data_IF_839882372807
#
_entry.id   IF_839882372807
#
_cell.length_a   1.000
_cell.length_b   1.000
_cell.length_c   1.000
_cell.angle_alpha   90.00
_cell.angle_beta   90.00
_cell.angle_gamma   90.00
#
_symmetry.space_group_name_H-M   'P 1'
#
loop_
_entity.id
_entity.type
_entity.pdbx_description
1 polymer ?
#
# COMPACT_ATOMS: atom_id res chain seq x y z
N UNK A 1 -21.43 4.82 -44.65
CA UNK A 1 -20.40 4.69 -46.03
C UNK A 1 -19.88 3.59 -45.07
N UNK A 2 -20.00 2.00 -45.22
CA UNK A 2 -19.75 1.18 -46.24
C UNK A 2 -18.41 0.73 -46.85
N UNK A 3 -17.48 -0.27 -46.31
CA UNK A 3 -17.65 -1.78 -46.72
C UNK A 3 -18.17 -1.86 -48.56
N UNK A 4 -17.10 -1.68 -49.57
CA UNK A 4 -17.22 -2.61 -50.67
C UNK A 4 -15.71 -1.94 -51.38
N UNK A 5 -15.17 -3.14 -51.54
CA UNK A 5 -14.09 -3.27 -52.82
C UNK A 5 -13.07 -2.17 -53.20
N UNK A 6 -11.54 -2.89 -53.23
CA UNK A 6 -11.29 -3.81 -54.08
C UNK A 6 -9.56 -4.81 -53.35
N UNK A 7 -9.52 -5.71 -53.83
CA UNK A 7 -9.37 -6.57 -54.50
C UNK A 7 -8.53 -6.21 -55.23
N UNK A 8 -7.44 -7.35 -55.94
CA UNK A 8 -6.90 -8.34 -56.08
C UNK A 8 -5.45 -8.85 -56.00
N UNK A 9 -4.32 -9.79 -55.83
CA UNK A 9 -4.16 -10.71 -56.06
C UNK A 9 -2.75 -11.14 -56.38
N UNK A 10 -2.14 -11.89 -56.44
CA UNK A 10 -1.24 -12.71 -57.06
C UNK A 10 -0.67 -13.70 -56.12
N UNK A 11 -0.27 -14.81 -56.17
CA UNK A 11 -0.07 -16.21 -56.03
C UNK A 11 1.30 -17.00 -57.02
N UNK A 12 2.45 -17.38 -55.99
CA UNK A 12 3.04 -18.19 -56.65
C UNK A 12 3.88 -19.11 -56.14
N UNK A 13 3.86 -20.30 -55.32
CA UNK A 13 4.74 -21.35 -55.26
C UNK A 13 6.13 -21.15 -55.21
N UNK A 14 6.94 -22.04 -54.28
CA UNK A 14 7.68 -23.30 -54.17
C UNK A 14 9.51 -23.15 -53.84
N UNK A 15 9.85 -23.65 -52.37
CA UNK A 15 11.16 -23.66 -52.37
C UNK A 15 11.89 -24.68 -51.02
N UNK A 16 11.22 -25.62 -51.12
CA UNK A 16 11.94 -26.39 -49.69
C UNK A 16 13.50 -26.37 -49.94
N UNK A 17 14.35 -25.77 -48.78
CA UNK A 17 15.42 -26.63 -48.14
C UNK A 17 15.46 -26.07 -46.64
N UNK A 18 15.78 -27.01 -46.12
CA UNK A 18 16.87 -27.62 -44.75
C UNK A 18 16.49 -26.41 -43.34
N UNK A 19 15.34 -27.33 -42.63
CA UNK A 19 15.70 -27.08 -40.97
C UNK A 19 16.90 -28.06 -40.23
N UNK A 20 17.50 -27.20 -39.45
CA UNK A 20 18.59 -27.90 -38.42
C UNK A 20 17.34 -27.50 -37.41
N UNK A 21 17.38 -28.96 -36.77
CA UNK A 21 16.67 -29.61 -35.30
C UNK A 21 18.21 -29.36 -34.60
N UNK A 22 18.00 -28.13 -34.08
CA UNK A 22 18.85 -27.67 -32.69
C UNK A 22 18.52 -27.29 -32.18
N UNK A 23 18.54 -27.65 -30.40
CA UNK A 23 17.90 -26.70 -29.27
C UNK A 23 16.40 -26.04 -29.55
N UNK A 24 15.71 -26.87 -28.86
CA UNK A 24 15.01 -26.93 -27.33
C UNK A 24 16.37 -26.80 -26.15
N UNK A 25 16.16 -25.64 -25.79
CA UNK A 25 16.62 -25.34 -23.96
C UNK A 25 16.28 -23.68 -24.20
N UNK A 26 15.44 -23.11 -24.37
CA UNK A 26 14.88 -21.54 -23.26
C UNK A 26 14.22 -21.77 -22.46
N UNK A 27 14.63 -22.74 -21.30
CA UNK A 27 14.08 -22.76 -20.02
C UNK A 27 15.20 -21.30 -19.57
N UNK A 28 14.90 -20.13 -20.22
CA UNK A 28 15.45 -18.94 -19.44
C UNK A 28 14.48 -18.38 -18.17
N UNK A 29 15.09 -18.99 -16.81
CA UNK A 29 14.49 -18.60 -15.56
C UNK A 29 14.84 -17.20 -15.74
N UNK A 30 13.61 -16.30 -15.57
CA UNK A 30 14.08 -14.67 -15.51
C UNK A 30 14.29 -14.75 -14.47
N UNK A 31 15.50 -14.90 -14.03
CA UNK A 31 16.10 -14.04 -12.69
C UNK A 31 16.07 -13.08 -12.49
N UNK A 32 15.02 -12.58 -11.77
CA UNK A 32 15.49 -10.76 -11.35
C UNK A 32 17.03 -10.63 -11.14
N UNK A 33 17.55 -9.56 -11.62
CA UNK A 33 19.32 -8.86 -11.45
C UNK A 33 19.36 -8.80 -10.05
N UNK A 34 20.01 -10.17 -9.70
CA UNK A 34 20.34 -10.34 -8.00
C UNK A 34 21.72 -9.74 -7.62
N UNK A 35 22.07 -8.58 -6.85
CA UNK A 35 22.83 -7.98 -6.03
C UNK A 35 23.40 -8.27 -4.89
N UNK A 36 24.52 -8.69 -5.27
CA UNK A 36 25.28 -9.56 -4.03
C UNK A 36 25.13 -10.73 -3.54
N UNK A 37 25.94 -10.81 -2.46
CA UNK A 37 26.05 -12.44 -2.08
C UNK A 37 24.56 -12.48 -1.51
N UNK A 38 23.62 -13.54 -0.82
CA UNK A 38 22.27 -13.76 0.02
C UNK A 38 23.22 -13.83 1.28
N UNK A 39 21.70 -13.35 2.43
CA UNK A 39 22.21 -12.55 3.67
C UNK A 39 21.70 -13.26 4.51
N UNK A 40 21.93 -14.04 5.27
CA UNK A 40 20.50 -14.61 6.65
C UNK A 40 19.60 -13.76 6.89
N UNK A 41 18.85 -13.61 6.71
CA UNK A 41 17.25 -12.81 7.29
C UNK A 41 16.50 -14.06 8.17
N UNK A 42 16.06 -13.01 9.26
CA UNK A 42 14.93 -13.21 10.33
C UNK A 42 14.33 -11.59 10.50
N UNK A 43 13.08 -11.99 10.83
CA UNK A 43 12.12 -10.90 11.42
C UNK A 43 12.75 -10.36 12.93
N UNK A 44 13.86 -11.45 13.56
CA UNK A 44 14.59 -10.99 14.59
C UNK A 44 15.85 -9.93 14.42
N UNK A 45 16.32 -10.31 13.53
CA UNK A 45 17.36 -9.87 13.09
C UNK A 45 17.03 -8.32 12.60
N UNK A 46 15.58 -7.82 11.53
CA UNK A 46 15.45 -6.98 11.21
C UNK A 46 15.26 -5.26 11.98
N UNK A 47 14.60 -6.75 13.57
CA UNK A 47 14.22 -5.88 14.76
C UNK A 47 15.75 -5.09 15.22
N UNK A 48 16.53 -5.99 15.30
CA UNK A 48 17.71 -5.63 15.57
C UNK A 48 18.16 -4.87 14.87
N UNK A 49 17.91 -4.79 13.73
CA UNK A 49 19.18 -3.59 12.66
C UNK A 49 18.27 -2.38 12.82
N UNK A 50 16.43 -2.44 12.86
CA UNK A 50 16.05 -1.06 13.30
C UNK A 50 16.42 -0.30 14.85
N UNK A 51 16.71 -1.64 15.26
CA UNK A 51 16.62 -1.01 16.95
C UNK A 51 18.12 0.15 16.78
N UNK A 52 19.35 -0.96 15.96
CA UNK A 52 20.41 -0.03 15.84
C UNK A 52 20.67 0.87 15.09
N UNK A 53 19.94 0.81 14.38
CA UNK A 53 19.58 2.15 13.19
C UNK A 53 19.19 3.14 13.75
N UNK A 54 18.35 2.88 15.07
CA UNK A 54 17.65 4.68 15.91
C UNK A 54 18.87 4.98 16.66
N UNK A 55 19.75 4.50 16.99
CA UNK A 55 21.18 4.75 17.56
C UNK A 55 21.68 5.85 16.80
N UNK A 56 22.03 5.68 15.44
CA UNK A 56 22.31 6.58 14.04
C UNK A 56 21.29 8.48 14.11
N UNK A 57 21.87 8.99 13.38
CA UNK A 57 21.14 10.43 13.06
C UNK A 57 20.36 9.62 11.60
N UNK A 58 19.01 10.15 11.52
CA UNK A 58 18.85 9.71 10.48
C UNK A 58 18.98 10.81 9.23
N UNK A 59 19.06 9.82 7.91
CA UNK A 59 20.08 10.08 6.81
C UNK A 59 18.56 10.75 5.64
N UNK A 60 18.40 11.90 4.87
CA UNK A 60 17.40 11.88 4.05
C UNK A 60 17.95 11.76 2.56
N UNK A 61 17.10 10.81 2.02
CA UNK A 61 17.47 10.96 0.95
C UNK A 61 17.02 11.80 -0.95
N UNK A 62 16.43 13.05 -0.14
CA UNK A 62 15.47 13.69 -0.53
C UNK A 62 16.69 14.25 -2.11
N UNK A 63 16.21 14.47 -3.04
CA UNK A 63 16.83 15.15 -4.18
C UNK A 63 17.98 14.66 -4.38
N UNK A 64 18.43 12.83 -3.88
CA UNK A 64 18.95 11.96 -5.23
C UNK A 64 19.11 11.61 -6.12
N UNK A 65 17.35 12.12 -6.48
CA UNK A 65 16.41 11.38 -7.64
C UNK A 65 16.99 12.32 -9.36
N UNK A 66 17.50 11.75 -9.92
CA UNK A 66 17.35 12.60 -11.43
C UNK A 66 16.99 13.68 -11.87
N UNK A 67 17.02 14.56 -12.40
CA UNK A 67 16.35 16.16 -12.86
C UNK A 67 15.52 15.29 -13.98
N UNK A 68 15.64 14.26 -14.89
CA UNK A 68 14.90 13.81 -15.73
C UNK A 68 13.52 13.35 -14.97
N UNK A 69 13.94 12.45 -13.29
CA UNK A 69 12.68 12.06 -13.33
C UNK A 69 11.95 13.00 -12.13
N UNK A 70 12.67 13.90 -11.82
CA UNK A 70 12.37 14.72 -11.10
C UNK A 70 10.96 15.55 -11.65
N UNK A 71 11.18 16.22 -12.70
CA UNK A 71 10.74 17.08 -13.60
C UNK A 71 9.58 16.44 -14.76
N UNK A 72 9.06 14.94 -14.12
CA UNK A 72 8.60 14.20 -15.01
C UNK A 72 6.96 14.90 -14.84
N UNK A 73 5.80 15.10 -15.95
CA UNK A 73 4.65 15.10 -16.16
C UNK A 73 4.32 14.19 -15.77
N UNK A 74 2.43 14.47 -15.39
CA UNK A 74 1.60 13.00 -15.02
C UNK A 74 1.41 12.13 -16.38
N UNK A 75 1.22 12.29 -17.57
CA UNK A 75 1.22 12.16 -18.44
C UNK A 75 2.83 11.22 -18.52
N UNK A 76 3.69 11.87 -18.96
CA UNK A 76 5.16 11.24 -19.07
C UNK A 76 5.47 9.89 -17.58
N UNK A 77 4.29 10.31 -16.63
CA UNK A 77 4.96 9.32 -15.32
C UNK A 77 3.86 7.96 -15.79
N UNK A 78 2.72 8.01 -16.18
CA UNK A 78 1.87 7.27 -16.19
C UNK A 78 1.99 6.62 -17.47
N UNK A 79 2.94 6.84 -18.43
CA UNK A 79 3.57 6.01 -20.03
C UNK A 79 4.76 5.36 -19.31
N UNK A 80 4.92 5.27 -17.84
CA UNK A 80 6.43 4.46 -17.76
C UNK A 80 5.37 3.06 -17.11
N UNK A 81 5.29 1.92 -17.88
CA UNK A 81 4.84 0.72 -17.74
C UNK A 81 5.18 -0.30 -17.10
N UNK A 82 5.28 -1.07 -16.19
CA UNK A 82 6.16 -2.47 -15.57
C UNK A 82 5.29 -3.12 -16.74
N UNK A 83 6.57 -4.20 -17.24
CA UNK A 83 6.73 -5.01 -17.79
C UNK A 83 6.28 -6.72 -17.28
N UNK A 84 4.72 -6.73 -17.32
CA UNK A 84 4.22 -7.88 -16.73
C UNK A 84 4.93 -9.20 -16.54
N UNK A 85 5.51 -9.61 -17.74
CA UNK A 85 6.45 -10.70 -18.14
C UNK A 85 7.86 -10.54 -17.11
N UNK A 86 8.37 -9.43 -16.89
CA UNK A 86 9.31 -9.51 -15.86
C UNK A 86 9.22 -9.36 -14.53
N UNK A 87 7.87 -10.03 -14.28
CA UNK A 87 6.90 -10.28 -13.00
C UNK A 87 7.49 -10.90 -11.57
N UNK A 88 8.04 -10.97 -10.61
CA UNK A 88 8.88 -11.41 -9.49
C UNK A 88 7.83 -12.73 -9.07
N UNK A 89 8.70 -13.88 -9.70
CA UNK A 89 7.80 -15.37 -9.75
C UNK A 89 7.01 -15.45 -10.50
N UNK A 90 6.85 -15.02 -11.35
CA UNK A 90 5.74 -15.14 -12.38
C UNK A 90 5.97 -16.65 -12.88
N UNK A 91 6.77 -17.25 -13.03
CA UNK A 91 7.22 -18.63 -13.97
C UNK A 91 7.52 -19.69 -12.59
N UNK A 92 7.24 -19.15 -11.54
CA UNK A 92 7.69 -19.82 -10.02
C UNK A 92 5.82 -20.71 -9.87
N UNK A 93 6.09 -22.24 -9.14
CA UNK A 93 4.53 -22.74 -8.69
C UNK A 93 4.27 -22.26 -7.23
N UNK A 94 3.86 -20.95 -7.52
CA UNK A 94 3.01 -20.30 -6.50
C UNK A 94 1.82 -18.84 -6.74
N UNK A 95 1.15 -18.79 -5.58
CA UNK A 95 0.17 -17.92 -5.97
C UNK A 95 0.03 -16.65 -6.49
N UNK A 96 1.61 -16.07 -6.12
CA UNK A 96 1.56 -14.76 -5.97
C UNK A 96 2.85 -13.98 -6.90
N UNK A 97 2.88 -12.79 -6.99
CA UNK A 97 3.09 -11.94 -8.43
C UNK A 97 3.98 -11.42 -8.40
N UNK A 98 4.50 -10.61 -8.08
CA UNK A 98 5.50 -8.71 -7.58
C UNK A 98 5.69 -8.00 -8.96
N UNK A 99 5.07 -6.92 -9.30
CA UNK A 99 5.74 -6.10 -10.41
C UNK A 99 5.68 -4.89 -9.56
N UNK A 100 7.12 -3.81 -9.74
CA UNK A 100 7.50 -2.84 -9.28
C UNK A 100 7.26 -1.54 -9.82
N UNK A 101 7.24 -0.62 -8.85
CA UNK A 101 6.68 1.00 -9.13
C UNK A 101 8.45 1.59 -9.68
N UNK A 102 8.01 2.36 -10.74
CA UNK A 102 9.67 3.09 -11.08
C UNK A 102 9.32 4.36 -10.15
N UNK A 103 10.35 5.13 -10.14
CA UNK A 103 10.68 6.20 -9.18
C UNK A 103 9.91 7.77 -10.34
N UNK A 104 9.84 8.49 -9.70
CA UNK A 104 9.43 9.68 -10.42
C UNK A 104 8.01 10.11 -9.69
N UNK A 105 7.59 11.62 -10.48
CA UNK A 105 6.40 12.50 -10.30
C UNK A 105 6.18 12.47 -8.44
N UNK A 106 5.68 11.98 -7.92
CA UNK A 106 5.61 12.11 -6.31
C UNK A 106 6.29 11.35 -5.48
N UNK A 107 6.79 10.09 -6.37
CA UNK A 107 8.09 9.05 -5.87
C UNK A 107 9.26 9.16 -5.61
N UNK A 108 10.01 10.01 -5.26
CA UNK A 108 11.41 10.59 -4.94
C UNK A 108 12.29 10.16 -4.49
N UNK A 109 11.94 8.93 -3.53
CA UNK A 109 12.95 8.25 -2.53
C UNK A 109 13.23 7.16 -2.91
N UNK A 110 14.21 6.07 -3.48
CA UNK A 110 14.28 4.98 -3.47
C UNK A 110 13.78 4.11 -2.14
N UNK A 111 13.12 2.67 -2.02
CA UNK A 111 13.08 1.76 -1.66
C UNK A 111 13.92 0.68 -1.99
N UNK A 112 14.86 -0.15 -0.94
CA UNK A 112 15.83 -1.40 -1.60
C UNK A 112 14.33 -2.45 -1.28
N UNK A 113 14.63 -3.57 -2.16
CA UNK A 113 13.63 -4.47 -2.20
C UNK A 113 15.07 -5.77 -1.96
N UNK A 114 14.14 -7.06 -1.68
CA UNK A 114 14.96 -8.37 -1.49
C UNK A 114 13.47 -8.64 -1.41
N UNK A 115 14.17 -10.20 -2.21
CA UNK A 115 13.86 -11.36 -1.86
C UNK A 115 13.98 -11.96 -0.80
N UNK A 116 13.32 -13.25 -0.41
CA UNK A 116 13.72 -14.00 0.83
C UNK A 116 13.50 -15.43 0.57
N UNK A 117 14.31 -16.39 0.12
CA UNK A 117 14.40 -17.43 -0.03
C UNK A 117 15.18 -18.90 1.31
N UNK A 118 14.51 -19.74 1.68
CA UNK A 118 15.56 -20.54 2.66
C UNK A 118 15.67 -19.67 3.60
N UNK A 119 15.54 -18.86 4.50
CA UNK A 119 15.73 -18.02 5.37
C UNK A 119 17.27 -17.32 4.92
N UNK A 120 17.41 -16.70 3.91
CA UNK A 120 18.32 -15.42 3.01
C UNK A 120 17.69 -14.56 2.04
N UNK A 121 18.18 -13.34 2.25
CA UNK A 121 17.99 -12.29 1.57
C UNK A 121 18.96 -12.21 0.60
N UNK A 122 18.26 -11.82 -0.94
CA UNK A 122 19.45 -10.79 -1.98
C UNK A 122 18.17 -9.82 -2.21
N UNK A 123 18.98 -8.55 -2.56
CA UNK A 123 18.47 -7.71 -3.00
C UNK A 123 18.27 -7.54 -4.65
N UNK A 124 16.98 -7.26 -5.27
CA UNK A 124 16.99 -7.10 -6.51
C UNK A 124 17.18 -6.03 -6.92
N UNK A 125 18.08 -5.62 -7.50
CA UNK A 125 19.28 -5.08 -8.44
C UNK A 125 17.77 -3.85 -9.36
N UNK A 126 18.16 -2.70 -9.27
CA UNK A 126 17.16 -1.92 -10.05
C UNK A 126 17.72 -2.14 -11.70
N UNK A 127 16.67 -1.91 -12.31
CA UNK A 127 16.84 -3.02 -13.99
C UNK A 127 16.11 -1.71 -15.05
N UNK A 128 16.39 -1.02 -15.08
CA UNK A 128 15.61 -0.17 -16.47
C UNK A 128 14.73 -0.96 -17.91
N UNK A 129 15.42 -2.61 -17.63
CA UNK A 129 14.35 -2.95 -18.65
C UNK A 129 13.41 -3.71 -18.47
N UNK A 130 13.07 -3.72 -16.84
CA UNK A 130 11.53 -3.99 -16.33
C UNK A 130 10.27 -3.27 -16.80
N UNK A 131 10.89 -1.76 -17.25
CA UNK A 131 9.70 -0.97 -17.57
C UNK A 131 9.95 -0.87 -19.35
N UNK A 132 8.77 -0.05 -19.87
CA UNK A 132 8.27 0.52 -20.82
C UNK A 132 8.18 1.99 -20.36
N UNK A 133 8.85 2.83 -21.40
CA UNK A 133 8.87 4.07 -21.25
C UNK A 133 8.06 4.56 -22.58
N UNK A 134 7.03 5.06 -22.56
CA UNK A 134 6.05 5.62 -23.85
C UNK A 134 5.90 7.07 -23.39
N UNK A 135 6.33 7.58 -22.66
CA UNK A 135 6.41 8.98 -22.32
C UNK A 135 7.05 9.70 -23.78
N UNK A 136 6.85 10.98 -23.76
CA UNK A 136 7.28 12.34 -24.53
C UNK A 136 8.54 12.56 -24.18
N UNK A 137 8.67 12.90 -22.94
CA UNK A 137 9.81 13.17 -22.12
C UNK A 137 11.13 11.86 -22.00
N UNK A 138 11.94 12.46 -22.55
CA UNK A 138 13.43 11.46 -22.52
C UNK A 138 14.03 11.68 -21.36
N UNK A 139 14.35 10.20 -20.69
CA UNK A 139 14.64 9.88 -19.70
C UNK A 139 15.98 10.01 -19.43
N UNK A 140 16.87 9.97 -20.65
CA UNK A 140 18.49 9.21 -20.78
C UNK A 140 18.84 8.11 -20.05
N UNK A 141 19.84 8.11 -19.74
CA UNK A 141 20.57 6.92 -19.04
C UNK A 141 20.27 6.71 -17.83
N UNK A 142 19.60 6.36 -17.02
CA UNK A 142 18.93 5.86 -15.45
C UNK A 142 20.33 5.40 -14.55
N UNK A 143 20.83 5.64 -13.35
CA UNK A 143 21.49 5.02 -12.68
C UNK A 143 21.29 3.38 -12.27
N UNK A 144 22.21 2.98 -12.29
CA UNK A 144 22.60 1.60 -12.51
C UNK A 144 21.59 1.34 -10.49
N UNK A 145 22.37 1.94 -9.71
CA UNK A 145 21.66 2.44 -8.22
C UNK A 145 20.28 3.03 -8.00
N UNK A 146 19.44 3.24 -9.33
CA UNK A 146 18.32 4.36 -9.10
C UNK A 146 17.52 3.55 -7.69
N UNK A 147 17.39 2.92 -7.69
CA UNK A 147 16.21 2.28 -6.67
C UNK A 147 14.72 1.87 -6.94
N UNK A 148 14.14 1.26 -6.58
CA UNK A 148 12.65 0.98 -6.81
C UNK A 148 11.50 2.33 -6.30
N UNK A 149 10.27 2.89 -6.41
CA UNK A 149 9.44 3.69 -5.48
C UNK A 149 8.53 2.98 -4.92
N UNK A 150 8.58 1.36 -4.79
CA UNK A 150 7.88 0.20 -4.14
C UNK A 150 7.63 -0.73 -5.20
N UNK A 151 6.56 -1.17 -4.89
CA UNK A 151 5.84 -2.88 -5.71
C UNK A 151 3.98 -3.12 -4.87
N UNK A 152 3.46 -3.81 -6.08
CA UNK A 152 2.60 -4.37 -6.02
C UNK A 152 2.53 -5.63 -6.04
N UNK A 153 1.07 -6.60 -5.67
CA UNK A 153 0.91 -8.07 -5.40
C UNK A 153 -0.48 -8.27 -6.29
N UNK A 154 -0.06 -9.30 -7.16
CA UNK A 154 -0.93 -9.84 -7.39
C UNK A 154 -1.36 -11.18 -7.06
N UNK A 155 -2.47 -11.93 -7.13
CA UNK A 155 -2.28 -13.19 -6.66
C UNK A 155 -3.44 -14.14 -8.51
N UNK A 156 -3.16 -15.29 -8.16
CA UNK A 156 -3.25 -16.48 -8.79
C UNK A 156 -4.86 -16.54 -9.85
N UNK A 157 -5.64 -15.58 -9.25
CA UNK A 157 -7.12 -15.67 -9.73
C UNK A 157 -7.21 -14.39 -11.26
N UNK A 158 -6.27 -13.58 -10.08
CA UNK A 158 -6.26 -11.89 -11.33
C UNK A 158 -4.85 -11.21 -11.26
N UNK A 159 -4.13 -11.84 -12.30
CA UNK A 159 -3.06 -10.82 -12.41
C UNK A 159 -2.64 -9.53 -13.28
N UNK A 160 -4.00 -9.04 -13.54
CA UNK A 160 -4.51 -7.57 -14.10
C UNK A 160 -4.68 -6.81 -13.11
N UNK A 161 -5.32 -7.33 -12.27
CA UNK A 161 -5.49 -5.86 -11.18
C UNK A 161 -4.63 -6.01 -9.84
N UNK A 162 -3.95 -5.32 -9.49
CA UNK A 162 -3.59 -5.37 -7.67
C UNK A 162 -3.91 -5.49 -6.98
N UNK A 163 -3.72 -6.63 -5.85
CA UNK A 163 -4.01 -7.05 -4.75
C UNK A 163 -3.78 -6.00 -3.48
N UNK A 164 -2.37 -5.97 -3.53
CA UNK A 164 -2.22 -4.47 -2.38
C UNK A 164 -0.71 -3.88 -3.30
N UNK A 165 -0.73 -2.61 -2.70
CA UNK A 165 0.63 -1.79 -3.28
C UNK A 165 0.88 -1.39 -1.88
N UNK A 166 2.21 -1.34 -1.84
CA UNK A 166 3.03 -0.83 -1.03
C UNK A 166 4.09 0.46 -2.10
N UNK A 167 3.37 1.52 -1.08
CA UNK A 167 4.11 2.83 -2.61
C UNK A 167 3.97 4.23 -1.22
N UNK A 168 5.05 4.84 -1.61
CA UNK A 168 5.13 6.19 -1.07
C UNK A 168 4.76 6.45 0.75
N UNK A 169 6.53 6.94 1.11
CA UNK A 169 6.45 6.87 2.46
C UNK A 169 5.82 5.72 3.32
N UNK A 170 5.30 5.44 3.96
CA UNK A 170 4.78 3.97 4.80
C UNK A 170 3.46 3.80 4.40
N UNK A 171 2.99 4.17 3.06
CA UNK A 171 1.98 3.71 2.98
C UNK A 171 1.56 2.19 1.89
N UNK A 172 0.64 1.53 2.42
CA UNK A 172 -0.14 0.28 1.79
C UNK A 172 -1.57 0.69 1.34
N UNK A 173 -2.17 -0.01 0.61
CA UNK A 173 -3.39 0.00 0.14
C UNK A 173 -3.39 -1.71 -0.28
N UNK A 174 -4.66 -1.97 0.10
CA UNK A 174 -4.98 -3.35 -0.11
C UNK A 174 -6.53 -3.59 -0.83
N UNK A 175 -7.30 -4.86 -1.30
CA UNK A 175 -8.26 -5.02 -1.75
C UNK A 175 -9.24 -6.51 -1.26
N UNK A 176 -10.20 -6.35 -1.05
CA UNK A 176 -11.56 -7.73 -1.09
C UNK A 176 -11.65 -8.34 -2.57
N UNK A 177 -12.37 -9.05 -2.63
CA UNK A 177 -12.87 -9.53 -3.46
C UNK A 177 -13.07 -8.53 -4.60
N UNK A 178 -14.03 -7.42 -4.16
CA UNK A 178 -14.19 -6.49 -5.10
C UNK A 178 -13.20 -5.88 -6.18
N UNK A 179 -11.64 -6.32 -6.16
CA UNK A 179 -10.60 -5.29 -6.66
C UNK A 179 -10.94 -4.51 -6.85
N UNK A 180 -10.97 -3.52 -6.28
CA UNK A 180 -11.19 -1.85 -6.27
C UNK A 180 -10.28 -0.78 -5.46
N UNK A 181 -9.48 -0.17 -5.24
CA UNK A 181 -8.58 0.49 -4.42
C UNK A 181 -9.82 1.62 -3.85
N UNK A 182 -9.33 2.02 -2.76
CA UNK A 182 -10.14 3.03 -2.10
C UNK A 182 -8.87 3.62 -1.10
N UNK A 183 -9.16 3.75 0.10
CA UNK A 183 -8.46 4.14 1.15
C UNK A 183 -7.08 3.34 1.63
N UNK A 184 -5.99 4.00 2.52
CA UNK A 184 -5.06 3.36 2.27
C UNK A 184 -4.63 2.99 4.18
N UNK A 185 -4.15 2.28 4.53
CA UNK A 185 -3.25 2.13 5.76
C UNK A 185 -1.63 2.82 5.80
N UNK A 186 -1.15 2.77 6.69
CA UNK A 186 0.38 3.53 6.70
C UNK A 186 0.62 2.16 7.99
N UNK A 187 2.31 2.42 8.29
CA UNK A 187 3.13 1.64 9.07
C UNK A 187 2.83 2.42 10.45
N UNK A 188 3.51 3.77 10.37
CA UNK A 188 2.76 4.83 11.57
C UNK A 188 2.61 6.35 11.10
N UNK A 189 1.90 6.86 11.66
CA UNK A 189 1.25 8.29 11.87
C UNK A 189 2.14 9.22 13.03
N UNK A 190 2.95 10.00 12.42
CA UNK A 190 3.90 11.31 13.53
C UNK A 190 2.94 12.58 13.21
N UNK A 191 2.66 13.33 14.86
CA UNK A 191 2.37 14.39 14.90
C UNK A 191 1.35 15.13 13.50
N UNK A 192 0.76 13.84 12.92
CA UNK A 192 -0.62 14.00 12.18
C UNK A 192 -2.04 15.10 12.66
N UNK A 193 -2.05 16.39 12.09
CA UNK A 193 -2.72 17.15 12.92
C UNK A 193 -2.05 18.30 13.63
N UNK A 194 -0.94 18.48 14.13
CA UNK A 194 -0.26 19.12 15.10
C UNK A 194 -0.10 20.43 14.23
N UNK A 195 0.14 21.23 14.94
CA UNK A 195 1.04 23.07 14.33
C UNK A 195 2.00 22.54 13.80
N UNK A 196 2.96 21.81 14.36
CA UNK A 196 4.10 21.25 14.24
C UNK A 196 4.50 20.91 13.01
N UNK A 197 3.33 20.15 12.15
CA UNK A 197 3.72 19.78 11.18
C UNK A 197 3.62 17.86 11.34
N UNK A 198 2.96 17.30 10.52
CA UNK A 198 3.13 16.06 10.39
C UNK A 198 4.85 15.61 10.00
N UNK A 199 5.30 14.43 10.34
CA UNK A 199 6.14 13.93 10.01
C UNK A 199 5.64 12.79 8.94
N UNK A 200 6.25 12.18 8.15
CA UNK A 200 5.75 10.70 6.96
C UNK A 200 6.78 9.54 7.44
N UNK A 201 6.86 8.93 8.45
CA UNK A 201 7.78 7.52 8.10
C UNK A 201 7.94 6.98 6.97
N UNK A 202 8.81 6.54 6.38
CA UNK A 202 9.09 6.09 5.22
C UNK A 202 9.53 4.60 5.55
N UNK A 203 8.59 3.54 4.65
CA UNK A 203 9.21 2.18 4.40
C UNK A 203 10.94 2.23 3.22
N UNK A 204 12.06 2.02 4.18
CA UNK A 204 13.21 2.17 3.16
C UNK A 204 13.83 1.09 2.66
N UNK A 205 13.29 0.07 3.22
CA UNK A 205 14.04 -1.42 3.02
C UNK A 205 12.24 -2.58 3.09
N UNK A 206 12.21 -3.53 1.97
CA UNK A 206 11.13 -4.82 1.88
C UNK A 206 12.29 -5.66 2.29
N UNK A 207 11.92 -7.41 2.69
CA UNK A 207 11.94 -8.56 2.36
C UNK A 207 10.90 -9.19 1.62
N UNK A 208 10.49 -9.56 0.74
CA UNK A 208 9.85 -10.28 0.47
C UNK A 208 10.09 -11.75 0.32
N UNK A 209 9.38 -12.76 1.95
CA UNK A 209 9.44 -13.69 1.47
C UNK A 209 8.92 -14.77 0.36
N UNK A 210 9.45 -15.45 -0.47
CA UNK A 210 9.00 -16.28 -1.56
C UNK A 210 8.41 -17.31 -1.16
N UNK A 211 7.06 -17.20 -1.57
CA UNK A 211 5.81 -18.31 -0.84
C UNK A 211 6.11 -19.49 -1.61
N UNK A 212 5.64 -20.14 -0.72
CA UNK A 212 6.20 -22.19 -0.93
C UNK A 212 5.24 -22.21 -1.81
N UNK A 213 5.46 -23.42 -2.49
CA UNK A 213 4.23 -23.97 -3.17
C UNK A 213 2.87 -24.49 -2.58
N UNK A 214 1.75 -23.77 -3.20
CA UNK A 214 0.41 -24.10 -2.48
C UNK A 214 0.00 -23.42 -1.36
N UNK A 215 1.24 -22.59 -0.90
CA UNK A 215 0.85 -21.46 0.02
C UNK A 215 -0.27 -20.55 -0.74
N UNK A 216 -1.33 -19.97 0.11
CA UNK A 216 -2.60 -18.98 0.17
C UNK A 216 -1.70 -17.52 0.67
N UNK A 217 -0.82 -17.91 1.24
CA UNK A 217 -0.31 -15.97 2.30
C UNK A 217 0.98 -15.76 1.88
N UNK A 218 1.26 -14.84 1.56
CA UNK A 218 2.71 -14.16 1.58
C UNK A 218 3.36 -13.59 2.53
N UNK A 219 4.41 -13.41 2.65
CA UNK A 219 5.22 -12.34 3.90
C UNK A 219 5.68 -11.50 3.45
N UNK A 220 5.47 -10.67 3.93
CA UNK A 220 6.36 -9.18 3.35
C UNK A 220 7.03 -8.69 4.73
N UNK A 221 8.51 -8.18 5.11
CA UNK A 221 8.67 -7.48 5.97
C UNK A 221 9.07 -6.30 5.63
N UNK A 222 9.30 -5.09 6.01
CA UNK A 222 9.57 -3.63 6.06
C UNK A 222 10.26 -2.81 7.33
N UNK A 223 11.19 -2.30 6.85
CA UNK A 223 12.00 -1.61 7.67
C UNK A 223 11.31 -0.29 7.61
N UNK A 224 11.09 0.72 8.18
CA UNK A 224 10.56 1.71 8.63
C UNK A 224 12.04 2.62 9.11
N UNK A 225 12.27 3.85 8.63
CA UNK A 225 13.00 4.78 8.97
C UNK A 225 12.46 6.31 9.06
N UNK A 226 12.84 7.02 9.77
CA UNK A 226 12.16 8.45 9.97
C UNK A 226 13.18 9.34 10.67
N UNK A 227 12.68 10.35 10.86
CA UNK A 227 13.62 11.50 12.08
C UNK A 227 13.41 10.92 12.84
N UNK A 228 12.11 10.68 13.26
CA UNK A 228 11.52 10.60 14.89
C UNK A 228 11.88 9.12 15.26
N UNK A 229 12.05 8.10 14.34
CA UNK A 229 11.98 6.54 14.64
C UNK A 229 12.29 5.70 13.75
N UNK A 230 12.91 4.46 14.37
CA UNK A 230 12.88 3.80 13.37
C UNK A 230 11.37 2.25 13.82
N UNK A 231 11.44 1.10 12.88
CA UNK A 231 10.81 0.38 12.80
C UNK A 231 10.81 -0.86 12.29
N UNK A 232 10.69 -2.00 12.72
CA UNK A 232 10.33 -3.29 11.72
C UNK A 232 9.15 -4.09 12.14
N UNK A 233 8.95 -4.13 10.70
CA UNK A 233 7.15 -4.70 10.17
C UNK A 233 7.24 -6.23 9.97
N UNK A 234 6.46 -6.49 10.03
CA UNK A 234 5.89 -8.08 9.87
C UNK A 234 4.46 -8.14 8.79
N UNK A 235 4.27 -8.06 8.07
CA UNK A 235 3.12 -8.23 7.10
C UNK A 235 2.69 -9.88 6.50
N UNK A 236 1.64 -10.38 7.16
CA UNK A 236 1.26 -11.51 5.85
C UNK A 236 -0.29 -11.50 5.70
N UNK A 237 -0.47 -11.66 4.51
CA UNK A 237 -1.07 -11.24 3.93
C UNK A 237 -1.97 -12.44 3.01
N UNK A 238 -2.90 -12.86 3.41
CA UNK A 238 -3.87 -13.48 3.07
C UNK A 238 -5.24 -12.78 2.51
N UNK A 239 -5.33 -13.65 1.16
CA UNK A 239 -6.51 -13.26 0.25
C UNK A 239 -7.87 -14.13 0.45
N UNK A 240 -8.54 -12.83 0.43
CA UNK A 240 -9.89 -14.12 0.33
C UNK A 240 -10.86 -13.21 0.31
N UNK A 241 -12.53 -13.33 0.60
CA UNK A 241 -13.42 -12.04 0.40
C UNK A 241 -13.05 -11.33 1.12
N UNK A 242 -12.87 -10.87 2.17
CA UNK A 242 -11.82 -10.06 2.73
C UNK A 242 -10.06 -10.32 2.90
N UNK A 243 -9.36 -9.52 2.38
CA UNK A 243 -7.98 -9.72 2.33
C UNK A 243 -7.60 -9.08 3.66
N UNK A 244 -6.95 -9.98 4.55
CA UNK A 244 -6.54 -10.41 5.78
C UNK A 244 -5.24 -9.96 6.22
N UNK A 245 -4.75 -8.62 6.61
CA UNK A 245 -3.41 -8.42 6.71
C UNK A 245 -2.67 -8.67 7.81
N UNK A 246 -2.30 -9.55 8.65
CA UNK A 246 -1.51 -9.55 10.24
C UNK A 246 -0.34 -8.48 9.85
N UNK A 247 -0.31 -8.06 10.94
CA UNK A 247 1.04 -7.03 11.35
C UNK A 247 1.44 -7.02 12.11
N UNK A 248 2.99 -7.35 12.77
CA UNK A 248 3.87 -6.88 13.66
C UNK A 248 4.42 -6.15 13.65
N UNK A 249 4.59 -4.74 14.52
CA UNK A 249 5.33 -3.72 14.49
C UNK A 249 6.03 -3.80 15.88
N UNK A 250 7.62 -3.79 15.67
CA UNK A 250 8.09 -3.08 16.39
C UNK A 250 8.88 -1.76 15.99
N UNK A 251 8.88 -1.01 17.03
CA UNK A 251 9.02 0.76 17.15
C UNK A 251 10.24 0.84 18.34
N UNK A 252 10.98 1.72 17.17
CA UNK A 252 11.99 2.24 18.11
C UNK A 252 12.93 3.80 18.21
N UNK A 253 12.10 4.69 18.98
CA UNK A 253 12.29 6.39 19.02
C UNK A 253 13.48 7.04 18.96
N UNK A 254 13.63 7.82 17.90
CA UNK A 254 14.81 7.96 18.04
C UNK A 254 15.05 9.01 19.01
N UNK A 255 14.07 9.90 19.37
CA UNK A 255 13.56 11.19 19.88
C UNK A 255 11.95 11.39 20.45
N UNK A 256 11.35 11.94 21.72
CA UNK A 256 9.96 11.87 21.60
C UNK A 256 9.41 12.39 20.77
N UNK A 257 8.32 11.95 20.83
CA UNK A 257 6.78 12.11 19.56
C UNK A 257 5.82 12.70 20.47
N UNK A 258 5.13 13.48 20.22
CA UNK A 258 3.88 14.14 20.64
C UNK A 258 2.86 13.60 20.06
N UNK A 259 2.79 13.36 19.40
CA UNK A 259 1.09 12.08 18.65
C UNK A 259 2.03 11.19 17.76
N UNK A 260 1.92 10.09 18.38
CA UNK A 260 1.94 9.19 17.85
C UNK A 260 0.76 8.11 17.69
N UNK A 261 0.39 7.93 15.78
CA UNK A 261 -0.88 6.84 15.22
C UNK A 261 -0.65 5.43 15.22
N UNK A 262 -0.39 4.62 15.81
CA UNK A 262 -0.45 2.98 15.57
C UNK A 262 -2.14 2.81 14.44
N UNK A 263 -1.71 1.59 13.90
CA UNK A 263 -2.39 1.17 12.71
C UNK A 263 -3.21 2.23 12.10
N UNK A 264 -2.31 3.41 11.30
CA UNK A 264 -3.31 4.44 11.03
C UNK A 264 -3.88 3.68 9.54
N UNK A 265 -5.31 4.59 9.33
CA UNK A 265 -6.04 3.92 8.17
C UNK A 265 -6.34 5.83 7.64
N UNK A 266 -5.68 5.94 6.30
CA UNK A 266 -6.13 7.60 5.79
C UNK A 266 -7.26 7.18 4.60
N UNK A 267 -8.41 7.96 4.32
CA UNK A 267 -9.42 8.21 3.52
C UNK A 267 -10.02 9.60 3.18
N UNK A 268 -11.13 9.70 2.04
CA UNK A 268 -11.30 10.63 1.58
C UNK A 268 -12.66 10.59 1.50
N UNK A 269 -13.31 12.00 2.45
CA UNK A 269 -14.53 12.28 2.29
C UNK A 269 -14.98 13.52 1.41
N UNK A 270 -15.78 13.66 0.33
CA UNK A 270 -15.91 15.20 0.15
C UNK A 270 -17.28 15.31 0.44
N UNK A 271 -18.14 14.86 0.04
CA UNK A 271 -19.84 14.85 0.13
C UNK A 271 -20.14 13.68 0.24
N UNK A 272 -21.26 13.11 1.14
CA UNK A 272 -22.25 12.22 1.52
C UNK A 272 -23.73 12.53 1.88
N UNK A 273 -24.87 11.95 1.94
CA UNK A 273 -26.29 12.06 2.70
C UNK A 273 -26.49 13.47 3.66
N UNK A 274 -25.14 12.85 4.64
CA UNK A 274 -25.20 14.17 5.76
C UNK A 274 -24.33 15.04 6.20
N UNK A 275 -23.64 15.39 4.97
CA UNK A 275 -22.71 16.82 4.60
C UNK A 275 -22.59 16.89 2.92
N UNK A 276 -23.63 18.45 3.17
CA UNK A 276 -23.64 18.45 1.75
C UNK A 276 -22.73 19.98 1.42
N UNK A 277 -22.01 19.94 2.21
CA UNK A 277 -21.04 21.34 1.99
C UNK A 277 -20.55 21.36 0.44
N UNK A 278 -19.66 20.79 0.15
CA UNK A 278 -19.12 20.77 -0.86
C UNK A 278 -19.46 19.58 -2.13
N UNK A 279 -20.95 19.89 -2.27
CA UNK A 279 -21.87 18.80 -3.31
C UNK A 279 -22.29 19.88 -4.68
N UNK A 280 -21.18 20.50 -5.20
CA UNK A 280 -21.14 21.03 -6.06
C UNK A 280 -20.93 20.21 -7.50
N UNK A 281 -20.89 19.24 -7.17
CA UNK A 281 -20.91 18.15 -8.53
C UNK A 281 -21.95 17.20 -8.78
N UNK A 282 -22.20 16.62 -10.09
CA UNK A 282 -23.27 15.78 -10.25
C UNK A 282 -24.01 14.55 -9.48
N UNK A 283 -22.87 13.92 -8.74
CA UNK A 283 -22.82 12.68 -8.50
C UNK A 283 -23.13 12.65 -6.95
N UNK A 284 -23.96 11.99 -6.80
CA UNK A 284 -24.59 12.21 -5.12
C UNK A 284 -23.80 12.30 -3.86
N UNK A 285 -22.94 11.04 -3.65
CA UNK A 285 -21.71 11.07 -3.02
C UNK A 285 -20.86 10.59 -3.15
N UNK A 286 -19.54 10.92 -2.66
CA UNK A 286 -18.31 11.00 -3.33
C UNK A 286 -17.17 11.06 -1.90
N UNK A 287 -16.84 9.89 -1.39
CA UNK A 287 -16.65 9.26 -0.60
C UNK A 287 -15.71 7.71 -0.61
N UNK A 288 -14.64 7.39 -0.07
CA UNK A 288 -13.89 6.00 0.03
C UNK A 288 -14.39 4.97 1.35
N UNK A 289 -15.24 6.04 2.19
CA UNK A 289 -15.48 5.67 3.68
C UNK A 289 -16.55 6.57 4.06
N UNK A 290 -17.81 6.50 4.70
CA UNK A 290 -18.72 6.84 4.77
C UNK A 290 -18.44 7.49 6.72
N UNK A 291 -18.09 6.89 7.45
CA UNK A 291 -17.89 6.69 8.80
C UNK A 291 -16.23 6.00 9.24
N UNK A 292 -16.17 6.51 10.78
CA UNK A 292 -15.31 6.02 11.67
C UNK A 292 -16.24 4.92 12.20
N UNK A 293 -16.31 3.62 12.75
CA UNK A 293 -16.65 2.30 13.40
C UNK A 293 -15.56 2.43 14.77
N UNK A 294 -15.90 2.12 15.48
CA UNK A 294 -15.18 1.75 16.98
C UNK A 294 -16.11 0.83 17.94
N UNK A 295 -15.07 -0.35 18.45
CA UNK A 295 -15.86 -1.53 19.12
C UNK A 295 -14.87 -0.88 20.47
N UNK A 296 -15.00 -0.35 21.22
CA UNK A 296 -14.41 -0.39 22.42
C UNK A 296 -14.28 -1.14 23.45
N UNK A 297 -12.56 -1.39 24.10
CA UNK A 297 -12.51 -2.08 24.96
C UNK A 297 -13.70 -2.66 26.38
N UNK A 298 -14.85 -1.92 26.06
CA UNK A 298 -15.77 -2.01 27.14
C UNK A 298 -16.99 -2.74 26.15
N UNK A 299 -16.91 -3.15 25.37
CA UNK A 299 -17.98 -4.16 23.60
C UNK A 299 -18.90 -2.80 23.16
N UNK A 300 -18.85 -1.25 23.58
CA UNK A 300 -19.77 -0.44 22.77
C UNK A 300 -19.27 -0.41 22.10
N UNK A 301 -20.56 -0.15 20.79
CA UNK A 301 -20.34 -0.11 19.36
C UNK A 301 -20.61 1.45 19.31
N UNK A 302 -19.57 2.41 18.67
CA UNK A 302 -19.70 3.18 18.09
C UNK A 302 -19.30 3.96 16.93
N UNK A 303 -20.51 4.65 16.12
CA UNK A 303 -20.41 5.06 14.36
C UNK A 303 -20.59 6.66 14.63
N UNK A 304 -19.16 7.14 13.91
CA UNK A 304 -19.48 8.57 13.68
C UNK A 304 -19.28 8.59 12.19
N UNK A 305 -20.26 9.48 11.88
CA UNK A 305 -20.38 9.90 10.19
C UNK A 305 -19.55 10.71 10.08
N UNK A 306 -18.45 10.85 8.52
CA UNK A 306 -17.35 11.30 8.00
C UNK A 306 -18.38 12.52 7.73
N UNK A 307 -17.32 13.66 8.07
CA UNK A 307 -17.85 14.80 6.96
C UNK A 307 -16.56 15.63 6.59
N UNK A 308 -16.67 16.93 5.79
CA UNK A 308 -15.89 17.51 5.40
C UNK A 308 -15.62 18.72 5.59
N UNK A 309 -15.34 19.10 7.06
CA UNK A 309 -14.94 20.33 7.81
C UNK A 309 -14.46 21.46 7.27
N UNK A 310 -14.98 22.75 7.69
CA UNK A 310 -14.47 24.05 7.06
C UNK A 310 -13.06 24.52 7.63
N UNK A 311 -12.68 23.66 8.73
CA UNK A 311 -11.52 23.97 9.63
C UNK A 311 -11.10 22.49 10.14
N UNK A 312 -9.68 22.01 10.08
CA UNK A 312 -9.34 20.74 10.59
C UNK A 312 -9.83 20.57 12.14
N UNK A 313 -10.46 19.17 12.07
CA UNK A 313 -11.04 18.75 12.89
C UNK A 313 -10.31 17.43 13.21
N UNK A 314 -10.11 17.31 15.40
CA UNK A 314 -9.65 16.04 15.99
C UNK A 314 -10.67 15.96 16.43
N UNK A 315 -11.02 14.55 16.25
CA UNK A 315 -11.85 13.95 17.30
C UNK A 315 -11.24 12.92 18.03
N UNK A 316 -11.33 12.91 19.50
CA UNK A 316 -10.57 11.91 20.27
C UNK A 316 -11.24 10.93 20.98
N UNK A 317 -11.90 10.19 20.88
CA UNK A 317 -12.17 8.84 21.68
C UNK A 317 -11.58 7.81 22.68
N UNK A 318 -11.34 8.82 24.12
CA UNK A 318 -11.19 8.09 25.17
C UNK A 318 -11.29 6.18 25.41
N UNK A 319 -9.87 5.48 25.38
CA UNK A 319 -10.54 4.19 25.62
C UNK A 319 -9.48 3.48 26.28
N UNK A 320 -9.61 2.17 27.03
CA UNK A 320 -8.55 1.38 27.40
C UNK A 320 -8.58 -0.37 26.68
N UNK A 321 -7.94 -0.23 25.46
CA UNK A 321 -7.90 -1.30 24.85
C UNK A 321 -9.31 -1.96 23.93
N UNK A 322 -9.10 -1.08 22.72
CA UNK A 322 -10.08 -0.65 21.81
C UNK A 322 -10.45 -2.20 21.16
N UNK A 323 -11.38 -3.02 21.15
CA UNK A 323 -11.74 -4.48 20.16
C UNK A 323 -11.29 -4.27 18.53
N UNK A 324 -11.68 -3.15 18.30
CA UNK A 324 -11.43 -2.64 16.86
C UNK A 324 -11.78 -0.92 16.91
N UNK A 325 -11.94 -0.63 15.39
CA UNK A 325 -11.87 0.45 14.72
C UNK A 325 -11.54 0.01 13.25
N UNK A 326 -12.19 1.40 12.61
CA UNK A 326 -11.93 0.74 11.42
C UNK A 326 -12.69 1.95 10.53
N UNK A 327 -12.33 2.30 9.27
CA UNK A 327 -13.34 3.37 8.52
C UNK A 327 -13.27 2.74 7.18
N UNK A 328 -15.24 2.45 7.43
CA UNK A 328 -16.43 2.00 6.47
C UNK A 328 -16.98 2.78 5.70
N UNK A 329 -17.00 1.84 4.62
CA UNK A 329 -17.94 2.55 3.52
C UNK A 329 -19.45 1.15 3.81
N UNK A 330 -20.17 2.16 4.38
CA UNK A 330 -21.51 1.06 4.28
C UNK A 330 -22.42 1.21 3.31
N UNK A 331 -22.79 2.32 2.29
CA UNK A 331 -23.44 2.71 1.66
C UNK A 331 -22.23 2.13 0.28
N UNK A 332 -23.04 1.16 -0.50
CA UNK A 332 -22.84 0.13 -1.50
C UNK A 332 -23.40 0.75 -2.78
N UNK A 333 -24.89 0.86 -2.69
CA UNK A 333 -25.85 1.38 -3.92
C UNK A 333 -24.78 1.96 -5.00
N UNK A 334 -24.72 1.53 -5.79
CA UNK A 334 -24.38 2.53 -7.39
C UNK A 334 -25.06 3.33 -7.70
N UNK A 335 -26.64 3.75 -7.15
CA UNK A 335 -27.37 4.84 -7.48
C UNK A 335 -27.36 5.95 -6.49
N UNK A 336 -26.39 5.72 -5.41
CA UNK A 336 -25.99 7.20 -4.47
C UNK A 336 -24.71 7.68 -5.17
N UNK A 337 -23.93 7.24 -6.07
CA UNK A 337 -22.42 7.66 -6.05
C UNK A 337 -22.76 7.87 -8.05
N UNK A 338 -23.13 7.15 -8.71
CA UNK A 338 -23.68 7.08 -9.96
C UNK A 338 -22.27 7.24 -10.94
N UNK A 339 -20.96 6.64 -10.41
CA UNK A 339 -20.06 7.18 -10.68
C UNK A 339 -19.19 6.04 -11.92
N UNK A 340 -19.73 5.59 -13.09
CA UNK A 340 -19.05 4.32 -13.80
C UNK A 340 -17.64 4.46 -14.18
N UNK A 341 -16.71 5.30 -13.82
CA UNK A 341 -15.09 5.49 -13.76
C UNK A 341 -14.69 4.96 -12.76
N UNK A 342 -15.21 5.25 -11.32
CA UNK A 342 -14.30 5.13 -10.05
C UNK A 342 -14.86 4.48 -9.33
N UNK A 343 -16.02 4.52 -9.29
CA UNK A 343 -17.17 2.95 -8.17
C UNK A 343 -16.77 3.09 -6.82
N UNK A 344 -16.78 4.59 -6.53
CA UNK A 344 -17.15 4.28 -5.52
C UNK A 344 -17.65 3.65 -3.90
N UNK A 345 -18.82 2.73 -5.05
CA UNK A 345 -19.27 2.02 -3.90
C UNK A 345 -18.70 0.39 -3.89
N UNK A 346 -17.83 0.30 -4.66
CA UNK A 346 -17.18 -1.04 -4.60
C UNK A 346 -15.57 -0.71 -3.87
N UNK A 347 -15.24 0.36 -2.95
CA UNK A 347 -13.91 0.50 -2.20
C UNK A 347 -14.36 -0.31 -1.47
N UNK A 348 -13.24 -0.47 -1.08
CA UNK A 348 -12.98 -1.44 0.38
C UNK A 348 -13.58 -0.89 2.31
N UNK A 349 -14.37 -1.29 2.49
CA UNK A 349 -14.27 -0.78 4.18
C UNK A 349 -12.75 -1.47 4.61
N UNK A 350 -12.24 -0.74 5.54
CA UNK A 350 -11.08 -1.02 6.71
C UNK A 350 -11.06 -1.46 7.93
N UNK A 351 -10.86 -2.71 8.70
CA UNK A 351 -11.19 -2.57 10.37
C UNK A 351 -9.75 -3.28 10.56
N UNK A 352 -9.18 -2.74 11.65
CA UNK A 352 -8.50 -2.89 12.84
C UNK A 352 -8.91 -3.82 13.76
N UNK A 353 -8.08 -5.08 13.78
CA UNK A 353 -8.07 -4.98 15.10
C UNK A 353 -6.77 -6.13 16.18
N UNK A 354 -6.76 -5.43 16.98
CA UNK A 354 -5.40 -5.22 17.94
C UNK A 354 -5.53 -6.68 19.27
N UNK A 355 -4.52 -7.36 18.96
CA UNK A 355 -4.39 -8.79 19.62
C UNK A 355 -3.64 -8.66 20.94
N UNK A 356 -3.24 -7.30 21.11
CA UNK A 356 -2.63 -7.05 22.10
C UNK A 356 -3.16 -6.10 23.09
N UNK A 357 -3.25 -6.15 24.54
CA UNK A 357 -3.57 -4.80 25.24
C UNK A 357 -2.88 -3.94 24.93
N UNK A 358 -3.45 -3.15 24.15
CA UNK A 358 -2.93 -1.44 23.95
C UNK A 358 -2.87 -0.39 25.12
N UNK A 359 -3.73 -0.87 25.93
CA UNK A 359 -4.00 -0.02 27.17
C UNK A 359 -4.48 1.06 26.91
N UNK A 360 -4.45 2.25 27.48
CA UNK A 360 -4.58 3.70 27.50
C UNK A 360 -4.54 4.43 26.81
N UNK A 361 -5.69 4.99 25.86
CA UNK A 361 -5.16 5.72 24.80
C UNK A 361 -6.10 6.24 24.53
N UNK A 362 -6.60 6.79 22.96
CA UNK A 362 -7.83 7.23 22.57
C UNK A 362 -7.64 6.70 20.84
N UNK A 363 -8.85 6.21 20.27
CA UNK A 363 -8.81 6.04 18.91
C UNK A 363 -9.14 7.64 18.04
N UNK A 364 -8.40 8.38 17.68
CA UNK A 364 -8.48 9.78 16.85
C UNK A 364 -8.74 9.72 15.74
N UNK A 365 -9.87 10.59 15.17
CA UNK A 365 -10.03 10.98 13.67
C UNK A 365 -9.73 12.16 13.75
N UNK A 366 -8.49 12.56 12.77
CA UNK A 366 -8.56 13.77 12.09
C UNK A 366 -9.83 14.33 10.74
N UNK A 367 -9.71 15.00 10.53
CA UNK A 367 -10.84 15.39 9.37
C UNK A 367 -9.81 16.68 9.02
N UNK A 368 -9.53 16.93 7.71
CA UNK A 368 -9.19 17.90 6.84
C UNK A 368 -10.44 18.84 6.33
N UNK A 369 -10.05 19.74 6.13
CA UNK A 369 -10.47 20.66 4.97
C UNK A 369 -9.94 20.45 3.77
N UNK A 370 -11.06 19.71 2.94
CA UNK A 370 -10.92 19.36 0.94
C UNK A 370 -12.04 20.00 -0.05
N UNK A 371 -11.59 20.65 -0.72
CA UNK A 371 -12.33 20.82 -1.88
C UNK A 371 -12.75 19.82 -2.75
N UNK A 372 -11.47 18.58 -3.18
CA UNK A 372 -12.26 17.65 -4.46
C UNK A 372 -11.87 16.37 -3.74
N UNK A 373 -11.71 15.52 -4.77
CA UNK A 373 -11.56 14.13 -4.09
C UNK A 373 -10.03 13.48 -4.19
N UNK A 374 -9.09 14.52 -4.75
CA UNK A 374 -7.68 14.02 -5.63
C UNK A 374 -7.23 13.48 -4.08
N UNK A 375 -7.23 14.43 -2.78
CA UNK A 375 -6.14 14.59 -1.62
C UNK A 375 -7.01 13.37 -0.97
N UNK A 376 -6.45 12.51 -0.29
CA UNK A 376 -7.17 11.97 0.97
C UNK A 376 -7.42 12.86 2.50
N UNK A 377 -8.15 13.48 3.00
CA UNK A 377 -8.60 13.82 3.95
C UNK A 377 -9.31 13.46 5.56
N UNK A 378 -9.15 12.00 5.97
CA UNK A 378 -9.43 11.48 6.94
C UNK A 378 -8.61 10.74 7.11
N UNK A 379 -8.15 10.75 8.08
CA UNK A 379 -7.18 9.66 9.24
C UNK A 379 -7.73 9.38 10.36
N UNK A 380 -7.75 7.76 10.57
CA UNK A 380 -7.72 6.99 11.47
C UNK A 380 -6.46 6.65 12.17
N UNK A 381 -6.60 6.25 13.37
CA UNK A 381 -5.55 5.75 14.23
C UNK A 381 -5.63 5.75 15.67
N UNK A 382 -5.32 4.62 16.33
CA UNK A 382 -5.03 4.42 17.90
C UNK A 382 -3.64 5.42 18.54
N UNK A 383 -3.84 7.00 19.35
CA UNK A 383 -3.07 7.28 20.30
C UNK A 383 -2.78 6.82 21.54
N UNK A 384 -2.06 6.20 21.77
CA UNK A 384 -1.43 5.54 23.34
C UNK A 384 -1.00 6.72 24.17
N UNK A 385 -1.58 6.85 25.49
CA UNK A 385 -1.61 7.96 26.46
C UNK A 385 -0.57 7.81 26.88
N UNK A 386 0.50 6.89 27.36
CA UNK A 386 2.02 6.99 27.34
C UNK A 386 2.83 7.02 26.28
N UNK A 387 3.84 8.02 26.08
CA UNK A 387 4.90 8.21 25.21
C UNK A 387 5.27 7.22 24.73
N UNK A 388 6.15 7.33 23.72
CA UNK A 388 6.71 5.70 23.01
C UNK A 388 8.05 6.51 22.94
N UNK A 389 8.37 5.99 24.70
CA UNK A 389 9.81 6.99 25.01
C UNK A 389 10.80 6.13 24.36
N UNK A 390 11.92 6.98 24.21
CA UNK A 390 13.30 6.70 22.71
C UNK A 390 13.92 5.64 23.89
N UNK A 391 14.76 4.82 23.30
CA UNK A 391 15.93 3.27 23.79
C UNK A 391 14.94 2.63 24.55
N UNK A 392 13.71 2.52 24.05
CA UNK A 392 12.75 1.70 24.54
C UNK A 392 12.27 0.57 23.38
N UNK A 393 11.68 -0.62 23.44
CA UNK A 393 11.31 -1.31 22.12
C UNK A 393 9.76 -1.36 22.62
N UNK A 394 9.02 -1.10 21.32
CA UNK A 394 7.48 -0.80 21.57
C UNK A 394 7.19 -1.37 20.49
N UNK A 395 6.13 -2.30 21.01
CA UNK A 395 5.60 -3.46 20.15
C UNK A 395 4.25 -3.35 20.13
N UNK A 396 3.37 -3.55 19.01
CA UNK A 396 2.21 -3.94 18.25
C UNK A 396 1.66 -5.06 17.32
N UNK A 397 0.46 -5.71 17.50
CA UNK A 397 0.66 -6.45 17.00
C UNK A 397 -1.23 -6.35 16.70
N UNK A 398 -1.59 -6.25 15.44
CA UNK A 398 -3.26 -6.37 14.97
C UNK A 398 -3.27 -7.40 13.70
N UNK A 399 -4.72 -7.11 13.20
CA UNK A 399 -5.10 -7.45 11.77
C UNK A 399 -5.94 -6.81 11.35
N UNK A 400 -5.61 -6.57 10.28
CA UNK A 400 -6.16 -5.22 9.12
C UNK A 400 -7.17 -6.16 8.24
N UNK A 401 -8.60 -6.37 8.12
CA UNK A 401 -9.26 -6.74 7.51
C UNK A 401 -9.92 -5.95 6.47
N UNK A 402 -9.71 -5.80 4.99
CA UNK A 402 -10.04 -5.05 3.52
C UNK A 402 -11.63 -5.99 2.98
N UNK A 403 -12.42 -5.17 3.04
CA UNK A 403 -13.86 -5.75 1.88
C UNK A 403 -14.80 -5.48 2.17
N UNK A 404 -15.69 -5.58 1.47
CA UNK A 404 -17.15 -4.55 1.51
C UNK A 404 -17.34 -4.70 2.40
N UNK A 405 -17.67 -5.70 3.27
CA UNK A 405 -18.24 -5.92 4.87
C UNK A 405 -17.08 -6.12 6.24
N UNK A 406 -17.80 -5.00 6.85
CA UNK A 406 -16.78 -5.81 8.28
C UNK A 406 -16.60 -6.95 8.62
N UNK A 407 -15.55 -7.12 9.24
CA UNK A 407 -15.43 -8.68 9.99
C UNK A 407 -16.09 -9.20 10.87
N UNK A 408 -16.51 -7.80 11.71
CA UNK A 408 -17.50 -7.84 13.37
C UNK A 408 -18.42 -7.17 12.55
N UNK A 409 -19.49 -7.61 13.11
CA UNK A 409 -20.93 -6.72 13.24
C UNK A 409 -21.66 -6.42 14.89
N UNK A 410 -22.28 -5.36 14.89
CA UNK A 410 -22.85 -5.41 16.28
C UNK A 410 -23.89 -6.46 16.30
N UNK A 411 -24.12 -7.76 17.83
CA UNK A 411 -25.00 -8.36 17.81
C UNK A 411 -26.69 -7.89 18.13
N UNK A 412 -27.02 -8.24 16.83
CA UNK A 412 -28.72 -7.56 16.63
C UNK A 412 -29.28 -8.52 17.74
N UNK A 413 -30.18 -7.74 18.38
CA UNK A 413 -31.27 -8.51 19.38
C UNK A 413 -32.29 -9.20 18.79
N UNK A 414 -31.83 -10.29 19.05
CA UNK A 414 -32.91 -11.49 18.51
C UNK A 414 -33.98 -11.11 18.68
N UNK A 415 -34.62 -11.00 16.88
CA UNK A 415 -36.27 -10.65 16.50
C UNK A 415 -36.79 -11.95 17.11
#
# INVERSE_FOLDING_TARGET
MDRRTLIKTFVSLAGAQALPLSALIYSGSSVAGEVGEPKPFSYAWLKGHARALAGEPWVSHEGELPGSLKDLSWDDYQAIGFRAEEALWRNDDNAFQVQLFHLGLYFKTPVRIHEVEDGEARELAYKPEYFRYEGEQPLGTLPEDLGYAGFRVHFHTDYERDLAAFLGASYFRAVGSEMQYGLSARGLAIDTALESGEEFPQFSAFWLEKPKPGSQNMVVYALLDSPSTTGAYAFTLTPGRNMVMSVDAALYPRKPIQRVGIAPLTSMYQTGENDRRMAYDWRPEIHDSDGLSILNGQGEWLWRPLVNPRSLRVNTFVDNSPRGFGLLQRDRRFANYQDDGVFYEKRPSAWVTPHDDWGKGSVMLVEIPTKDETFDNIVAFWHPEKPLEPGQEHLYSYTLSWGAESPVEPEELAT
#
